data_IF_668404945358
#
_entry.id   IF_668404945358
#
_cell.length_a   1.000
_cell.length_b   1.000
_cell.length_c   1.000
_cell.angle_alpha   90.00
_cell.angle_beta   90.00
_cell.angle_gamma   90.00
#
_symmetry.space_group_name_H-M   'P 1'
#
loop_
_entity.id
_entity.type
_entity.pdbx_description
1 polymer ?
#
# COMPACT_ATOMS: atom_id res chain seq x y z
N UNK A 1 -17.88 44.88 4.66
CA UNK A 1 -17.68 43.78 3.59
C UNK A 1 -17.09 42.64 4.49
N UNK A 2 -17.96 41.74 4.78
CA UNK A 2 -18.32 40.23 4.51
C UNK A 2 -17.17 39.70 4.80
N UNK A 3 -17.98 39.05 6.32
CA UNK A 3 -16.82 37.73 6.76
C UNK A 3 -17.52 36.26 6.30
N UNK A 4 -16.69 35.71 5.22
CA UNK A 4 -16.69 34.37 4.89
C UNK A 4 -16.66 33.18 6.08
N UNK A 5 -17.70 32.86 6.07
CA UNK A 5 -18.38 31.63 7.32
C UNK A 5 -18.85 30.51 6.28
N UNK A 6 -17.88 30.21 5.02
CA UNK A 6 -18.76 29.02 4.68
C UNK A 6 -17.61 27.46 4.62
N UNK A 7 -18.14 26.73 4.91
CA UNK A 7 -17.20 24.94 4.24
C UNK A 7 -16.37 24.52 5.95
N UNK A 8 -17.36 24.34 7.05
CA UNK A 8 -16.91 23.03 7.69
C UNK A 8 -17.67 22.04 7.37
N UNK A 9 -19.32 21.99 6.26
CA UNK A 9 -20.19 20.98 6.39
C UNK A 9 -19.55 20.40 5.45
N UNK A 10 -18.56 20.50 4.53
CA UNK A 10 -18.44 19.66 3.23
C UNK A 10 -17.73 18.64 2.92
N UNK A 11 -16.52 18.88 4.48
CA UNK A 11 -15.63 17.77 4.67
C UNK A 11 -16.36 16.23 5.11
N UNK A 12 -17.40 16.31 6.10
CA UNK A 12 -18.15 15.19 6.72
C UNK A 12 -18.50 14.05 5.83
N UNK A 13 -18.84 14.66 4.54
CA UNK A 13 -19.58 13.85 3.37
C UNK A 13 -19.11 12.85 3.04
N UNK A 14 -18.06 13.13 3.04
CA UNK A 14 -16.59 12.40 2.33
C UNK A 14 -16.55 10.74 3.13
N UNK A 15 -16.14 10.93 4.28
CA UNK A 15 -16.07 9.35 5.04
C UNK A 15 -17.10 8.62 4.80
N UNK A 16 -17.91 9.36 4.53
CA UNK A 16 -19.41 8.08 4.90
C UNK A 16 -19.63 6.91 4.01
N UNK A 17 -18.71 7.08 2.81
CA UNK A 17 -19.21 6.77 1.27
C UNK A 17 -17.95 5.04 1.44
N UNK A 18 -16.84 5.06 2.49
CA UNK A 18 -16.15 3.55 2.74
C UNK A 18 -16.61 2.47 3.28
N UNK A 19 -18.14 2.81 4.08
CA UNK A 19 -18.59 1.27 4.55
C UNK A 19 -19.45 0.41 3.29
N UNK A 20 -19.37 0.19 2.42
CA UNK A 20 -20.21 -0.43 1.10
C UNK A 20 -19.49 -1.62 0.95
N UNK A 21 -18.49 -1.99 0.84
CA UNK A 21 -17.39 -3.39 0.58
C UNK A 21 -17.24 -4.12 1.93
N UNK A 22 -18.38 -4.66 2.33
CA UNK A 22 -18.00 -6.11 3.13
C UNK A 22 -18.69 -6.74 2.99
N UNK A 23 -19.63 -7.45 2.13
CA UNK A 23 -20.90 -8.42 2.08
C UNK A 23 -19.83 -9.76 1.86
N UNK A 24 -20.35 -10.79 2.81
CA UNK A 24 -20.31 -12.04 2.44
C UNK A 24 -19.12 -12.74 1.62
N UNK A 25 -17.90 -13.02 2.11
CA UNK A 25 -16.87 -14.01 2.16
C UNK A 25 -17.30 -14.77 3.07
N UNK A 26 -17.82 -16.09 2.70
CA UNK A 26 -17.87 -17.58 3.40
C UNK A 26 -16.36 -17.89 4.28
N UNK A 27 -16.55 -17.77 5.83
CA UNK A 27 -15.68 -18.69 6.02
C UNK A 27 -14.83 -19.74 5.53
N UNK A 28 -13.33 -19.93 5.23
CA UNK A 28 -13.07 -21.19 4.75
C UNK A 28 -13.52 -22.19 5.79
N UNK A 29 -14.01 -23.39 5.65
CA UNK A 29 -14.56 -24.21 6.50
C UNK A 29 -13.84 -25.38 7.43
N UNK A 30 -13.69 -24.18 9.05
CA UNK A 30 -12.75 -24.22 10.56
C UNK A 30 -12.93 -25.93 10.42
N UNK A 31 -12.27 -26.59 10.41
CA UNK A 31 -12.35 -28.19 11.08
C UNK A 31 -12.14 -27.94 12.27
N UNK A 32 -13.18 -28.28 12.98
CA UNK A 32 -13.33 -28.04 14.59
C UNK A 32 -13.24 -29.28 15.27
N UNK A 33 -11.48 -29.49 15.71
CA UNK A 33 -10.87 -30.70 16.33
C UNK A 33 -11.53 -30.32 17.57
N UNK A 34 -12.64 -31.56 18.12
CA UNK A 34 -12.80 -31.75 19.68
C UNK A 34 -11.98 -32.83 20.26
N UNK A 35 -11.69 -32.67 21.48
CA UNK A 35 -10.71 -33.30 22.08
C UNK A 35 -10.98 -34.71 21.99
N UNK A 36 -12.51 -35.23 21.96
CA UNK A 36 -13.39 -36.70 22.00
C UNK A 36 -12.74 -37.34 20.80
N UNK A 37 -12.09 -36.69 19.38
CA UNK A 37 -12.04 -36.43 18.04
C UNK A 37 -10.82 -37.07 18.25
N UNK A 38 -9.46 -38.20 17.70
CA UNK A 38 -8.40 -38.95 17.65
C UNK A 38 -8.13 -37.91 16.52
N UNK A 39 -7.08 -36.82 16.83
CA UNK A 39 -6.06 -36.01 15.57
C UNK A 39 -5.56 -37.20 15.22
N UNK A 40 -5.30 -36.78 13.45
CA UNK A 40 -4.52 -37.13 11.89
C UNK A 40 -3.15 -38.19 12.70
N UNK A 41 -2.85 -37.38 13.77
CA UNK A 41 -1.76 -38.54 14.13
C UNK A 41 -1.65 -39.38 15.31
N UNK A 42 -3.13 -39.77 15.45
CA UNK A 42 -3.07 -40.92 16.94
C UNK A 42 -3.16 -40.44 18.01
N UNK A 43 -3.43 -38.84 18.21
CA UNK A 43 -2.97 -37.93 19.61
C UNK A 43 -4.54 -37.94 20.35
N UNK A 44 -5.04 -37.65 21.95
CA UNK A 44 -6.28 -36.89 22.15
C UNK A 44 -5.74 -35.35 22.32
N UNK A 45 -4.47 -35.45 22.82
CA UNK A 45 -3.85 -34.16 22.46
C UNK A 45 -4.08 -32.78 21.84
N UNK A 46 -4.21 -31.86 21.63
CA UNK A 46 -4.08 -30.87 20.58
C UNK A 46 -2.77 -30.33 20.65
N UNK A 47 -2.15 -30.40 18.97
CA UNK A 47 -1.02 -30.39 19.26
C UNK A 47 -0.70 -28.61 19.47
N UNK A 48 0.44 -29.03 20.25
CA UNK A 48 1.28 -27.65 21.13
C UNK A 48 1.74 -26.55 19.70
N UNK A 49 1.70 -26.57 18.36
CA UNK A 49 1.92 -25.44 17.77
C UNK A 49 0.44 -25.12 16.85
N UNK A 50 0.24 -24.16 16.53
CA UNK A 50 -0.82 -23.97 15.48
C UNK A 50 0.01 -23.82 14.30
N UNK A 51 0.24 -24.98 13.17
CA UNK A 51 0.18 -24.67 11.96
C UNK A 51 -0.50 -23.73 10.95
N UNK A 52 -0.62 -22.57 10.47
CA UNK A 52 -1.34 -21.53 9.37
C UNK A 52 -0.56 -21.71 7.94
N UNK A 53 -0.93 -22.22 7.30
CA UNK A 53 -0.39 -22.60 5.44
C UNK A 53 -1.80 -20.93 5.07
N UNK A 54 -0.93 -19.94 5.12
CA UNK A 54 -1.28 -18.81 4.14
C UNK A 54 -1.37 -19.23 2.56
N UNK A 55 -3.03 -19.82 2.19
CA UNK A 55 -3.01 -19.83 0.80
C UNK A 55 -3.06 -18.15 0.16
N UNK A 56 -1.98 -17.78 -0.57
CA UNK A 56 -2.14 -16.55 -1.44
C UNK A 56 -2.89 -16.85 -2.01
N UNK A 57 -4.31 -15.73 -2.09
CA UNK A 57 -5.14 -15.90 -2.68
C UNK A 57 -4.70 -16.08 -4.43
N UNK A 58 -5.83 -16.82 -4.88
CA UNK A 58 -5.88 -16.56 -6.77
C UNK A 58 -5.71 -15.01 -7.34
N UNK A 59 -5.10 -14.69 -7.51
CA UNK A 59 -4.88 -13.13 -7.81
C UNK A 59 -3.95 -11.86 -7.37
N UNK A 60 -3.34 -12.26 -6.04
CA UNK A 60 -2.41 -11.61 -4.73
C UNK A 60 -0.70 -11.53 -5.54
N UNK A 61 -1.09 -11.22 -6.81
CA UNK A 61 0.34 -10.56 -7.04
C UNK A 61 -0.01 -9.33 -6.54
N UNK A 62 1.40 -9.29 -5.94
CA UNK A 62 1.28 -7.65 -5.36
C UNK A 62 1.32 -6.78 -6.58
N UNK A 63 0.74 -5.72 -6.59
CA UNK A 63 0.53 -4.85 -8.03
C UNK A 63 1.69 -3.99 -7.63
N UNK A 64 2.60 -4.07 -8.78
CA UNK A 64 3.84 -3.59 -8.45
C UNK A 64 3.42 -2.02 -8.98
N UNK A 65 3.77 -1.51 -7.85
CA UNK A 65 3.61 -0.05 -7.53
C UNK A 65 4.58 0.61 -8.73
N UNK A 66 3.93 1.62 -10.02
CA UNK A 66 4.70 1.40 -11.44
C UNK A 66 4.80 3.15 -10.68
N UNK A 67 5.45 4.09 -10.95
CA UNK A 67 6.12 5.21 -11.13
C UNK A 67 4.41 5.68 -12.50
N UNK A 68 4.09 6.87 -12.65
CA UNK A 68 3.23 7.33 -13.61
C UNK A 68 4.41 7.74 -15.01
N UNK A 69 4.17 7.70 -16.15
CA UNK A 69 4.75 8.13 -17.51
C UNK A 69 5.04 9.16 -17.38
N UNK A 70 4.08 10.14 -16.50
CA UNK A 70 4.75 12.15 -16.69
C UNK A 70 5.43 11.97 -15.68
N UNK A 71 5.56 11.29 -14.47
CA UNK A 71 6.68 11.21 -13.22
C UNK A 71 7.78 10.37 -13.96
N UNK A 72 8.18 9.74 -14.76
CA UNK A 72 9.16 9.31 -15.07
C UNK A 72 9.53 10.06 -16.31
N UNK A 73 8.59 10.83 -17.27
CA UNK A 73 9.76 11.96 -18.19
C UNK A 73 10.21 12.91 -17.38
N UNK A 74 9.27 13.40 -16.22
CA UNK A 74 9.99 14.34 -15.15
C UNK A 74 11.32 14.36 -14.78
N UNK A 75 11.37 12.82 -14.23
CA UNK A 75 12.72 12.61 -13.34
C UNK A 75 13.82 12.53 -14.53
N UNK A 76 13.28 11.46 -16.00
CA UNK A 76 14.53 11.60 -16.68
C UNK A 76 14.67 13.38 -17.35
N UNK A 77 14.14 14.06 -17.64
CA UNK A 77 14.23 15.71 -17.66
C UNK A 77 15.78 16.05 -16.60
N UNK A 78 15.11 16.00 -15.32
CA UNK A 78 16.08 16.55 -13.93
C UNK A 78 17.42 15.64 -14.22
N UNK A 79 17.39 14.66 -14.51
CA UNK A 79 18.79 14.01 -15.00
C UNK A 79 19.45 13.97 -15.88
N UNK A 80 18.92 14.74 -16.83
CA UNK A 80 19.40 15.24 -17.98
C UNK A 80 20.39 17.01 -17.79
N UNK A 81 19.16 17.55 -17.26
CA UNK A 81 19.65 18.67 -16.79
C UNK A 81 20.84 18.56 -15.41
N UNK A 82 20.49 17.73 -14.41
CA UNK A 82 21.48 17.59 -13.61
C UNK A 82 22.93 17.18 -14.03
N UNK A 83 22.78 16.19 -15.19
CA UNK A 83 24.01 15.69 -15.89
C UNK A 83 25.04 16.62 -16.47
N UNK A 84 24.20 17.71 -17.10
CA UNK A 84 24.62 18.82 -17.71
C UNK A 84 25.30 19.78 -16.60
N UNK A 85 24.91 19.80 -15.56
CA UNK A 85 25.26 21.22 -14.80
C UNK A 85 26.31 20.96 -13.68
N UNK A 86 26.55 19.29 -13.46
CA UNK A 86 27.11 19.15 -12.42
C UNK A 86 28.58 19.04 -13.02
N UNK A 87 29.72 19.25 -12.22
CA UNK A 87 30.85 19.19 -12.89
C UNK A 87 31.66 17.95 -11.72
N UNK A 88 31.39 17.38 -10.81
CA UNK A 88 31.54 16.36 -9.84
C UNK A 88 30.24 15.38 -9.73
N UNK A 89 30.23 14.68 -9.32
CA UNK A 89 29.57 13.38 -8.74
C UNK A 89 28.73 14.03 -7.46
N UNK A 90 29.05 14.39 -7.14
CA UNK A 90 28.37 15.14 -5.24
C UNK A 90 27.33 16.01 -5.89
N UNK A 91 27.04 17.19 -6.63
CA UNK A 91 26.69 17.73 -7.24
C UNK A 91 25.47 17.29 -8.31
N UNK A 92 26.14 16.32 -8.78
CA UNK A 92 25.53 15.24 -9.76
C UNK A 92 23.93 14.77 -9.05
N UNK A 93 24.48 13.82 -7.79
CA UNK A 93 23.91 13.36 -6.80
C UNK A 93 22.57 14.63 -6.07
N UNK A 94 23.53 15.89 -5.77
CA UNK A 94 22.82 16.74 -5.28
C UNK A 94 21.01 16.75 -5.90
N UNK A 95 22.00 17.47 -7.05
CA UNK A 95 20.30 18.00 -7.89
C UNK A 95 19.34 16.59 -8.22
N UNK A 96 19.76 15.66 -8.64
CA UNK A 96 19.04 14.55 -8.24
C UNK A 96 18.17 13.95 -7.10
N UNK A 97 19.14 14.74 -6.01
CA UNK A 97 17.79 14.49 -4.58
C UNK A 97 17.28 15.51 -4.50
N UNK A 98 17.24 16.37 -4.91
CA UNK A 98 16.04 17.87 -5.24
C UNK A 98 14.90 17.18 -6.39
N UNK A 99 15.22 16.99 -7.10
CA UNK A 99 13.88 16.29 -7.81
C UNK A 99 13.27 14.81 -7.25
N UNK A 100 13.86 14.02 -6.74
CA UNK A 100 12.99 13.25 -6.31
C UNK A 100 12.75 13.17 -5.10
N UNK A 101 13.03 14.65 -3.90
CA UNK A 101 12.15 14.85 -2.82
C UNK A 101 11.13 16.03 -3.34
N UNK A 102 10.99 16.98 -4.83
CA UNK A 102 9.76 17.47 -5.42
C UNK A 102 8.44 16.32 -6.46
N UNK A 103 9.30 14.95 -6.63
CA UNK A 103 8.71 14.04 -7.28
C UNK A 103 8.05 13.12 -6.19
N UNK A 104 8.38 13.18 -4.67
CA UNK A 104 7.75 12.29 -3.76
C UNK A 104 6.80 13.67 -2.81
N UNK A 105 6.93 15.30 -3.05
CA UNK A 105 5.91 15.61 -2.81
C UNK A 105 4.54 15.54 -3.84
N UNK A 106 4.75 15.38 -4.77
CA UNK A 106 3.69 15.48 -5.75
C UNK A 106 3.05 14.50 -5.82
N UNK A 107 3.70 12.82 -5.12
CA UNK A 107 2.83 11.65 -4.34
C UNK A 107 2.01 11.64 -3.90
N UNK A 108 2.27 12.28 -2.73
CA UNK A 108 1.42 13.37 -1.31
C UNK A 108 0.22 14.02 -1.74
N UNK A 109 -0.20 14.55 -2.65
CA UNK A 109 -0.91 15.37 -2.93
C UNK A 109 -2.15 14.55 -3.60
#
# INVERSE_FOLDING_TARGET
MHKHHVSAFLLAALCAAGAAQAQNAAPPGQEMQFPSTRSKDGSLSPPSTLRMTVSPEAGSRPVAVEDSPESRAQFVRCRQVSDRAAVDNAQMQAGLAQCLKELEQRRQQ
#
